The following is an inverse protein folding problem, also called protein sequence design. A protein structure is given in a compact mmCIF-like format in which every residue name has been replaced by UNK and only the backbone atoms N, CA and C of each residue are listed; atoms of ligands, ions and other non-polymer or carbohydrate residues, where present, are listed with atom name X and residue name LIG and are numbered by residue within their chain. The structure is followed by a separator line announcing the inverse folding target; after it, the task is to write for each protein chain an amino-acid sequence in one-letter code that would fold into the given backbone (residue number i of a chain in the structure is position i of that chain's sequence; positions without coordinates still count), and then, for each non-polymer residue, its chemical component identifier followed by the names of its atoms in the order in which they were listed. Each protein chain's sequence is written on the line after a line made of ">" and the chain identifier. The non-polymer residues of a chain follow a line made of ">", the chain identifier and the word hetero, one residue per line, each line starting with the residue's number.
data_IF_894312932764
#
_entry.id   IF_894312932764
#
_cell.length_a   1.000
_cell.length_b   1.000
_cell.length_c   1.000
_cell.angle_alpha   90.00
_cell.angle_beta   90.00
_cell.angle_gamma   90.00
#
_symmetry.space_group_name_H-M   'P 1'
#
loop_
_entity.id
_entity.type
_entity.pdbx_description
1 polymer ?
#
# COMPACT_ATOMS: atom_id res chain seq x y z
N UNK A 1 -16.94 3.06 -2.93
CA UNK A 1 -15.48 3.05 -3.55
C UNK A 1 -14.65 1.90 -3.56
N UNK A 2 -13.97 1.71 -4.39
CA UNK A 2 -13.01 0.64 -4.32
C UNK A 2 -12.03 1.19 -2.75
N UNK A 3 -11.96 -0.55 -1.85
CA UNK A 3 -10.35 0.59 -0.59
C UNK A 3 -9.62 -0.49 -0.90
N UNK A 4 -8.11 -0.37 -1.20
CA UNK A 4 -7.24 -1.16 -1.22
C UNK A 4 -5.82 -1.05 -0.24
N UNK A 5 -5.38 -1.68 0.75
CA UNK A 5 -4.42 -1.40 1.70
C UNK A 5 -3.38 -2.54 1.65
N UNK A 6 -2.38 -2.15 1.60
CA UNK A 6 -1.38 -3.25 1.58
C UNK A 6 -0.16 -2.81 2.47
N UNK A 7 0.40 -3.84 3.06
CA UNK A 7 1.57 -4.19 4.27
C UNK A 7 2.29 -4.85 3.46
N UNK A 8 3.63 -3.96 4.16
CA UNK A 8 4.77 -4.62 3.68
C UNK A 8 6.35 -4.68 4.61
N UNK A 9 6.32 -6.11 5.15
CA UNK A 9 8.10 -6.12 5.90
C UNK A 9 9.11 -6.23 4.68
N UNK A 10 10.37 -5.33 5.69
CA UNK A 10 11.51 -5.61 5.16
C UNK A 10 12.19 -6.03 5.50
N UNK A 11 13.15 -7.07 4.79
CA UNK A 11 14.12 -8.10 5.43
C UNK A 11 15.20 -7.36 5.77
N UNK A 12 15.28 -6.12 5.89
CA UNK A 12 16.71 -5.76 7.09
C UNK A 12 16.60 -4.46 6.81
N UNK A 13 17.50 -3.39 7.56
CA UNK A 13 17.61 -2.30 7.89
C UNK A 13 18.20 -1.58 6.19
N UNK A 14 19.12 -2.17 5.61
CA UNK A 14 20.04 -1.74 4.38
C UNK A 14 18.78 -1.23 3.63
N UNK A 15 17.89 -1.72 3.37
CA UNK A 15 16.83 -1.52 2.28
C UNK A 15 15.78 -0.60 2.18
N UNK A 16 15.91 -0.29 3.46
CA UNK A 16 14.63 1.10 4.46
C UNK A 16 14.97 2.42 3.86
N UNK A 17 16.19 2.93 3.65
CA UNK A 17 16.10 4.12 2.18
C UNK A 17 15.81 3.68 0.89
N UNK A 18 16.31 2.59 0.31
CA UNK A 18 15.76 2.80 -0.72
C UNK A 18 14.25 2.28 -1.04
N UNK A 19 13.16 1.63 -0.28
CA UNK A 19 12.08 1.62 -0.11
C UNK A 19 11.31 2.65 0.32
N UNK A 20 11.76 3.95 1.30
CA UNK A 20 11.32 4.53 1.34
C UNK A 20 11.25 6.00 0.23
N UNK A 21 12.62 6.19 -0.51
CA UNK A 21 12.27 7.00 -2.12
C UNK A 21 10.82 6.49 -2.61
N UNK A 22 11.04 5.22 -2.94
CA UNK A 22 10.57 4.36 -3.70
C UNK A 22 8.54 4.53 -3.28
N UNK A 23 8.93 4.39 -2.37
CA UNK A 23 7.10 4.66 -1.48
C UNK A 23 6.93 6.42 -1.37
N UNK A 24 7.95 7.03 -1.30
CA UNK A 24 7.35 8.64 -1.67
C UNK A 24 6.77 8.81 -2.81
N UNK A 25 7.88 8.70 -4.12
CA UNK A 25 7.52 8.67 -5.44
C UNK A 25 6.11 8.31 -5.89
N UNK A 26 5.90 6.83 -5.62
CA UNK A 26 4.56 6.07 -5.57
C UNK A 26 3.42 6.82 -5.20
N UNK A 27 3.68 7.58 -3.68
CA UNK A 27 2.77 8.31 -3.10
C UNK A 27 2.33 9.73 -3.92
N UNK A 28 3.74 10.20 -4.31
CA UNK A 28 3.25 11.66 -5.03
C UNK A 28 2.64 11.04 -6.64
N UNK A 29 2.64 9.87 -7.16
CA UNK A 29 2.21 9.58 -8.51
C UNK A 29 0.76 9.39 -8.31
N UNK A 30 0.34 9.00 -6.80
CA UNK A 30 -0.73 8.79 -6.57
C UNK A 30 -1.96 10.05 -6.13
N UNK A 31 -1.55 10.92 -5.23
CA UNK A 31 -1.67 12.03 -5.30
C UNK A 31 -2.78 12.81 -6.84
N UNK A 32 -1.70 12.25 -7.81
CA UNK A 32 -1.97 13.13 -9.33
C UNK A 32 -2.81 12.11 -9.78
N UNK A 33 -3.03 10.68 -9.44
CA UNK A 33 -4.18 9.50 -9.92
C UNK A 33 -5.69 9.92 -10.47
N UNK A 34 -6.17 9.92 -11.16
CA UNK A 34 -7.40 9.71 -11.65
C UNK A 34 -8.35 9.03 -11.20
N UNK A 35 -9.29 9.36 -10.21
CA UNK A 35 -9.94 8.73 -9.42
C UNK A 35 -9.96 8.31 -8.05
N UNK A 36 -8.65 8.75 -7.64
CA UNK A 36 -8.08 8.47 -6.30
C UNK A 36 -9.04 9.76 -4.95
N UNK A 37 -9.75 8.74 -4.14
CA UNK A 37 -10.34 9.83 -3.54
C UNK A 37 -9.65 10.10 -1.94
N UNK A 38 -8.45 9.10 -1.58
CA UNK A 38 -8.08 9.24 -0.20
C UNK A 38 -7.28 8.58 -0.31
N UNK A 39 -5.71 8.76 0.38
CA UNK A 39 -4.59 7.96 0.23
C UNK A 39 -3.92 8.32 1.70
N UNK A 40 -3.22 7.45 2.31
CA UNK A 40 -2.74 7.50 3.86
C UNK A 40 -1.16 6.29 3.79
N UNK A 41 -0.46 6.58 4.60
CA UNK A 41 0.94 6.19 4.95
C UNK A 41 0.68 6.34 6.14
N UNK A 42 0.99 4.44 6.74
CA UNK A 42 1.03 4.09 8.22
C UNK A 42 2.32 2.78 8.51
N UNK A 43 2.80 3.44 9.32
CA UNK A 43 4.38 3.02 9.93
C UNK A 43 4.11 2.18 11.40
N UNK A 44 4.52 0.93 11.04
CA UNK A 44 4.80 -0.47 12.43
C UNK A 44 6.37 -0.18 12.63
N UNK A 45 7.20 0.21 13.26
CA UNK A 45 8.45 0.00 13.72
C UNK A 45 9.17 0.19 12.68
N UNK A 46 10.43 0.38 12.51
CA UNK A 46 11.38 0.43 11.21
C UNK A 46 11.03 -0.14 9.90
N UNK A 47 10.53 -1.28 10.05
CA UNK A 47 10.65 -2.35 9.13
C UNK A 47 8.91 -3.19 8.44
N UNK A 48 7.87 -2.33 9.34
CA UNK A 48 6.59 -2.37 8.49
C UNK A 48 5.99 -1.54 7.91
N UNK A 49 4.98 -1.36 6.83
CA UNK A 49 4.89 0.06 5.88
C UNK A 49 3.55 -0.79 5.37
N UNK A 50 2.39 0.17 5.91
CA UNK A 50 1.31 0.03 5.77
C UNK A 50 0.78 1.21 4.45
N UNK A 51 -0.06 1.09 3.53
CA UNK A 51 -0.47 1.90 2.61
C UNK A 51 -2.30 1.43 2.17
N UNK A 52 -3.20 3.03 2.57
CA UNK A 52 -4.21 2.51 2.25
C UNK A 52 -4.37 3.77 0.94
N UNK A 53 -5.17 3.12 0.05
CA UNK A 53 -5.91 3.52 -0.81
C UNK A 53 -7.07 3.77 -0.98
N UNK A 54 -8.11 4.66 -1.71
CA UNK A 54 -9.48 4.64 -1.88
C UNK A 54 -9.58 5.43 -2.48
N UNK A 55 -10.01 4.63 -3.69
CA UNK A 55 -10.91 4.96 -5.60
C UNK A 55 -11.89 4.89 -5.99
N UNK A 56 -12.39 5.26 -6.66
CA UNK A 56 -13.90 5.77 -7.07
C UNK A 56 -14.18 4.52 -7.63
N UNK A 57 -13.56 3.52 -8.65
CA UNK A 57 -13.72 2.18 -8.85
C UNK A 57 -12.74 1.58 -9.00
N UNK A 58 -12.52 0.01 -8.87
CA UNK A 58 -11.81 -1.10 -9.17
C UNK A 58 -10.65 -0.74 -10.90
N UNK A 59 -11.32 -0.07 -11.63
CA UNK A 59 -10.66 0.56 -12.61
C UNK A 59 -9.61 1.38 -12.73
N UNK A 60 -10.01 2.33 -11.84
CA UNK A 60 -9.28 3.30 -11.46
C UNK A 60 -7.70 3.23 -11.05
N UNK A 61 -7.78 1.73 -9.87
CA UNK A 61 -6.73 1.71 -9.42
C UNK A 61 -5.83 0.86 -10.05
N UNK A 62 -6.68 0.39 -10.58
CA UNK A 62 -5.52 -1.05 -11.88
C UNK A 62 -5.04 -0.02 -12.68
N UNK A 63 -5.51 0.57 -13.50
CA UNK A 63 -4.64 1.96 -13.85
C UNK A 63 -3.55 2.42 -13.37
N UNK A 64 -3.72 3.07 -12.54
CA UNK A 64 -2.66 3.21 -11.73
C UNK A 64 -1.63 2.41 -11.24
N UNK A 65 -2.28 1.23 -10.64
CA UNK A 65 -0.96 0.07 -10.07
C UNK A 65 -0.43 -0.46 -11.42
N UNK A 66 -0.65 -0.08 -12.53
CA UNK A 66 0.38 -0.56 -14.37
C UNK A 66 1.18 0.58 -14.66
N UNK A 67 0.50 1.51 -14.02
CA UNK A 67 1.78 2.72 -14.53
C UNK A 67 2.96 3.02 -13.88
N UNK A 68 3.76 3.33 -14.56
CA UNK A 68 4.97 3.80 -14.56
C UNK A 68 5.93 3.25 -12.89
N UNK A 69 5.80 4.53 -12.18
CA UNK A 69 6.55 4.86 -10.83
C UNK A 69 5.89 3.75 -10.27
N UNK A 70 4.44 2.93 -10.11
CA UNK A 70 4.21 2.70 -9.45
C UNK A 70 4.38 1.11 -9.34
N UNK A 71 4.63 0.66 -10.58
CA UNK A 71 5.21 -0.48 -11.22
C UNK A 71 6.08 -1.19 -10.52
N UNK A 72 7.13 0.31 -10.87
CA UNK A 72 8.36 0.07 -10.22
C UNK A 72 8.83 -0.30 -9.30
N UNK A 73 7.99 1.04 -8.32
CA UNK A 73 8.30 0.50 -6.85
C UNK A 73 7.47 -0.93 -6.53
N UNK A 74 6.87 -1.50 -6.64
CA UNK A 74 6.40 -2.78 -6.78
C UNK A 74 7.35 -4.23 -6.81
N UNK A 75 8.04 -3.84 -8.20
CA UNK A 75 8.71 -4.85 -8.47
C UNK A 75 10.03 -4.74 -7.28
N UNK A 76 11.00 -3.18 -7.03
CA UNK A 76 11.67 -3.17 -6.39
C UNK A 76 11.50 -3.59 -4.52
N UNK A 77 9.61 -3.59 -4.51
CA UNK A 77 9.64 -3.81 -2.88
C UNK A 77 9.54 -5.51 -3.10
N UNK A 78 9.07 -6.20 -3.92
CA UNK A 78 9.26 -7.78 -3.85
C UNK A 78 10.65 -8.09 -3.77
N UNK A 79 11.46 -7.55 -3.74
CA UNK A 79 13.37 -7.55 -4.18
C UNK A 79 13.55 -7.54 -2.28
N UNK A 80 12.72 -6.55 -1.76
CA UNK A 80 13.40 -5.89 -0.59
C UNK A 80 12.62 -6.47 0.51
N UNK A 81 11.22 -6.99 0.64
CA UNK A 81 10.51 -7.71 1.05
C UNK A 81 10.84 -9.08 1.66
N UNK A 82 10.58 -9.26 2.99
CA UNK A 82 10.01 -10.67 2.97
C UNK A 82 8.04 -10.64 2.85
N UNK A 83 7.77 -9.98 3.20
CA UNK A 83 5.92 -10.32 3.39
C UNK A 83 5.73 -9.15 2.65
N UNK A 84 4.96 -8.86 0.93
CA UNK A 84 4.31 -8.27 0.31
C UNK A 84 2.84 -8.89 0.34
N UNK A 85 2.09 -8.18 1.32
CA UNK A 85 0.56 -8.29 1.26
C UNK A 85 -0.74 -7.57 1.20
N UNK A 86 -1.49 -7.69 0.62
CA UNK A 86 -2.91 -6.27 0.34
C UNK A 86 -3.91 -7.29 0.21
N UNK A 87 -4.94 -6.61 0.75
CA UNK A 87 -6.71 -6.82 0.29
C UNK A 87 -7.51 -5.86 -0.29
N UNK A 88 -8.59 -5.98 -0.40
CA UNK A 88 -9.13 -5.39 -1.59
C UNK A 88 -10.92 -5.11 -0.90
N UNK A 89 -11.65 -4.33 -0.60
CA UNK A 89 -13.21 -4.53 -0.75
C UNK A 89 -13.61 -3.23 -1.25
N UNK A 90 -14.89 -3.07 -1.63
CA UNK A 90 -15.87 -2.07 -1.59
C UNK A 90 -16.17 -2.16 -0.58
N UNK A 91 -16.75 -0.14 -0.24
CA UNK A 91 -16.87 0.05 1.04
C UNK A 91 -17.47 1.76 0.49
N UNK A 92 -18.41 2.50 1.51
CA UNK A 92 -19.21 3.71 0.82
C UNK A 92 -18.16 4.49 1.45
N UNK A 93 -17.70 4.47 2.86
CA UNK A 93 -16.70 5.35 3.49
C UNK A 93 -15.69 5.00 3.96
N UNK A 94 -14.89 5.81 3.84
CA UNK A 94 -13.18 5.71 3.95
C UNK A 94 -13.00 4.87 5.46
N UNK A 95 -12.23 3.50 5.38
CA UNK A 95 -12.03 2.97 6.90
C UNK A 95 -11.23 3.79 7.61
N UNK A 96 -11.39 3.46 8.69
CA UNK A 96 -9.96 3.74 9.89
C UNK A 96 -9.22 2.85 9.72
N UNK A 97 -7.71 3.05 10.49
CA UNK A 97 -6.56 2.15 9.94
C UNK A 97 -6.74 1.18 10.90
N UNK A 98 -7.40 1.04 12.03
CA UNK A 98 -7.78 -0.12 12.77
C UNK A 98 -8.85 -1.45 11.78
N UNK A 99 -9.71 -0.68 11.46
CA UNK A 99 -10.31 -1.79 10.28
C UNK A 99 -9.78 -2.21 9.13
N UNK A 100 -8.68 -1.59 8.62
CA UNK A 100 -8.03 -2.13 8.01
C UNK A 100 -6.88 -2.67 8.21
N UNK A 101 -6.24 -2.45 9.52
CA UNK A 101 -5.40 -3.95 9.74
C UNK A 101 -6.26 -4.48 9.97
N UNK A 102 -7.29 -4.59 11.01
CA UNK A 102 -7.86 -5.73 11.30
C UNK A 102 -8.29 -6.64 10.11
N UNK A 103 -9.14 -6.08 9.26
CA UNK A 103 -9.02 -6.98 7.63
C UNK A 103 -8.01 -7.78 7.26
N UNK A 104 -6.36 -7.07 7.60
CA UNK A 104 -5.75 -7.72 6.64
C UNK A 104 -5.18 -8.84 7.60
N UNK A 105 -4.79 -8.53 9.20
CA UNK A 105 -5.15 -9.77 9.88
C UNK A 105 -5.44 -10.99 10.23
N UNK A 106 -6.89 -10.82 9.84
CA UNK A 106 -7.94 -11.71 9.68
C UNK A 106 -7.15 -12.97 8.24
N UNK A 107 -6.54 -12.01 7.22
CA UNK A 107 -6.24 -12.97 6.30
C UNK A 107 -5.15 -13.19 6.32
N UNK A 108 -4.21 -12.82 6.77
CA UNK A 108 -2.71 -12.78 6.85
C UNK A 108 -1.94 -13.13 8.42
N UNK A 109 -2.77 -13.16 9.41
CA UNK A 109 -2.17 -13.01 10.69
C UNK A 109 -1.25 -11.63 10.95
N UNK A 110 -1.03 -11.63 11.87
CA UNK A 110 0.06 -10.58 12.76
C UNK A 110 1.53 -11.11 12.38
N UNK A 111 2.07 -9.90 12.61
CA UNK A 111 3.58 -9.96 12.30
C UNK A 111 4.41 -10.15 13.90
N UNK A 112 4.67 -11.01 13.77
CA UNK A 112 5.43 -10.73 15.72
C UNK A 112 7.07 -10.68 15.80
#
# INVERSE_FOLDING_TARGET
>A
MFISVTRLHLKGKRKLASFFFHTIKSKIQSKKAEGLKFSSLNTEGWDTYWTLTVWESKEHMKVFRNNGNHLKAMKISRNIADKLESINWEEESIPTWNECKDRLHKKFGRIE
#
